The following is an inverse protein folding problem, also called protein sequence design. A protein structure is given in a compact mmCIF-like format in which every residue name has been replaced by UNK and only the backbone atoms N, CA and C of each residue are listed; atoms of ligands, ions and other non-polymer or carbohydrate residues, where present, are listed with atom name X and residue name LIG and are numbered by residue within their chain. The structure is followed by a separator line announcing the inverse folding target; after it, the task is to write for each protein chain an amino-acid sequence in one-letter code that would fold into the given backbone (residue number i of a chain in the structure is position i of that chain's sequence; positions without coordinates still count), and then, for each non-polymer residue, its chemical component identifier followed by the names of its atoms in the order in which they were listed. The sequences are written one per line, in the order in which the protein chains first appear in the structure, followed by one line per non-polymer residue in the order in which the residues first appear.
data_IF_145626765605
#
_entry.id   IF_145626765605
#
_cell.length_a   1.000
_cell.length_b   1.000
_cell.length_c   1.000
_cell.angle_alpha   90.00
_cell.angle_beta   90.00
_cell.angle_gamma   90.00
#
_symmetry.space_group_name_H-M   'P 1'
#
loop_
_entity.id
_entity.type
_entity.pdbx_description
1 polymer ?
#
# COMPACT_ATOMS: atom_id res chain seq x y z
N UNK A 1 -20.36 0.17 -9.80
CA UNK A 1 -18.85 -0.28 -9.70
C UNK A 1 -18.38 0.38 -8.60
N UNK A 2 -18.93 1.18 -7.68
CA UNK A 2 -17.78 1.41 -6.37
C UNK A 2 -17.70 0.57 -5.75
N UNK A 3 -17.12 0.03 -4.64
CA UNK A 3 -17.35 -0.62 -3.56
C UNK A 3 -16.82 -2.00 -3.73
N UNK A 4 -17.19 -2.78 -5.38
CA UNK A 4 -17.13 -4.20 -5.76
C UNK A 4 -15.67 -4.32 -6.89
N UNK A 5 -16.15 -3.38 -7.45
CA UNK A 5 -14.83 -3.48 -8.36
C UNK A 5 -13.54 -2.63 -8.57
N UNK A 6 -14.03 -1.36 -7.94
CA UNK A 6 -12.93 0.02 -7.82
C UNK A 6 -12.83 0.06 -6.13
N UNK A 7 -11.94 -0.11 -5.81
CA UNK A 7 -11.82 0.90 -4.19
C UNK A 7 -10.48 1.58 -4.19
N UNK A 8 -10.23 2.35 -3.25
CA UNK A 8 -9.47 3.62 -3.17
C UNK A 8 -8.75 3.75 -1.87
N UNK A 9 -7.54 3.52 -1.69
CA UNK A 9 -6.60 3.73 -0.64
C UNK A 9 -6.34 5.33 -0.81
N UNK A 10 -7.14 5.98 0.76
CA UNK A 10 -6.59 7.65 0.73
C UNK A 10 -5.59 7.54 1.61
N UNK A 11 -4.94 8.67 1.27
CA UNK A 11 -3.29 9.12 1.84
C UNK A 11 -3.82 9.65 3.42
N UNK A 12 -5.26 9.51 4.00
CA UNK A 12 -5.13 9.72 5.49
C UNK A 12 -6.12 8.58 5.33
N UNK A 13 -6.59 7.31 6.06
CA UNK A 13 -7.56 6.37 6.26
C UNK A 13 -8.27 6.44 7.01
N UNK A 14 -7.55 7.07 7.94
CA UNK A 14 -8.59 7.22 9.22
C UNK A 14 -9.62 8.42 9.32
N UNK A 15 -9.73 9.45 8.00
CA UNK A 15 -11.07 9.94 7.88
C UNK A 15 -11.50 9.34 7.28
N UNK A 16 -11.73 8.03 6.46
CA UNK A 16 -11.83 7.45 5.18
C UNK A 16 -12.79 6.26 6.28
N UNK A 17 -12.65 6.06 7.28
CA UNK A 17 -12.62 5.26 8.11
C UNK A 17 -14.26 5.95 9.21
N UNK A 18 -15.13 5.53 9.65
CA UNK A 18 -16.53 5.79 10.43
C UNK A 18 -15.87 5.71 12.06
N UNK A 19 -15.65 7.30 12.89
CA UNK A 19 -14.88 6.92 14.15
C UNK A 19 -15.71 6.02 15.18
N UNK A 20 -17.20 6.12 15.37
CA UNK A 20 -18.26 5.28 16.06
C UNK A 20 -18.07 3.76 15.89
N UNK A 21 -17.49 3.01 14.96
CA UNK A 21 -17.42 2.04 14.64
C UNK A 21 -16.38 1.10 14.85
N UNK A 22 -16.22 -0.40 15.45
CA UNK A 22 -14.70 -1.06 15.33
C UNK A 22 -14.48 -1.28 13.90
N UNK A 23 -13.35 -1.42 13.22
CA UNK A 23 -12.22 -1.72 12.58
C UNK A 23 -13.25 -3.34 12.17
N UNK A 24 -13.48 -4.17 12.93
CA UNK A 24 -13.91 -5.45 12.42
C UNK A 24 -15.31 -5.49 11.91
N UNK A 25 -16.37 -4.30 12.94
CA UNK A 25 -17.51 -3.80 12.42
C UNK A 25 -17.59 -3.31 10.42
N UNK A 26 -16.66 -2.29 10.57
CA UNK A 26 -16.57 -2.04 9.19
C UNK A 26 -15.93 -2.69 8.39
N UNK A 27 -14.95 -3.81 8.14
CA UNK A 27 -14.66 -4.82 7.30
C UNK A 27 -15.91 -5.86 7.13
N UNK A 28 -16.54 -5.87 8.12
CA UNK A 28 -17.56 -7.03 7.72
C UNK A 28 -19.14 -6.25 7.23
N UNK A 29 -18.96 -5.05 7.05
CA UNK A 29 -20.54 -4.33 6.87
C UNK A 29 -19.78 -4.08 5.03
N UNK A 30 -18.07 -3.78 4.55
CA UNK A 30 -17.59 -3.37 3.35
C UNK A 30 -17.69 -4.96 2.63
N UNK A 31 -17.44 -6.30 3.17
CA UNK A 31 -17.31 -7.44 2.33
C UNK A 31 -18.86 -7.76 2.46
N UNK A 32 -19.87 -8.34 3.38
CA UNK A 32 -21.23 -8.22 3.08
C UNK A 32 -22.45 -7.76 2.84
N UNK A 33 -21.95 -6.14 2.19
CA UNK A 33 -22.64 -5.68 1.39
C UNK A 33 -22.65 -5.83 -0.02
N UNK A 34 -21.53 -6.27 -0.30
CA UNK A 34 -20.86 -6.86 -1.68
C UNK A 34 -21.43 -8.29 -2.02
N UNK A 35 -21.63 -9.22 -1.11
CA UNK A 35 -21.84 -10.85 -1.24
C UNK A 35 -22.90 -11.28 -0.54
N UNK A 36 -23.92 -12.11 -1.23
CA UNK A 36 -24.89 -12.61 -1.05
C UNK A 36 -24.17 -14.23 0.11
N UNK A 37 -23.46 -13.42 1.39
CA UNK A 37 -23.13 -15.04 2.12
C UNK A 37 -24.13 -15.85 2.77
N UNK A 38 -24.19 -17.56 2.50
CA UNK A 38 -25.49 -18.15 3.25
C UNK A 38 -25.01 -18.65 4.27
N UNK A 39 -23.81 -18.95 4.74
CA UNK A 39 -22.96 -18.98 6.09
C UNK A 39 -22.70 -18.05 6.97
N UNK A 40 -22.61 -16.66 7.20
CA UNK A 40 -22.16 -15.62 7.65
C UNK A 40 -21.34 -16.12 8.77
N UNK A 41 -21.20 -16.70 9.86
CA UNK A 41 -20.49 -17.41 10.81
C UNK A 41 -19.53 -17.53 10.84
N UNK A 42 -19.52 -18.34 9.52
CA UNK A 42 -18.22 -20.10 9.11
C UNK A 42 -17.73 -18.09 8.11
N UNK A 43 -18.08 -17.85 7.31
CA UNK A 43 -17.52 -16.36 6.58
C UNK A 43 -16.63 -15.86 7.35
N UNK A 44 -17.38 -14.74 8.77
CA UNK A 44 -16.62 -14.36 9.73
C UNK A 44 -15.83 -14.46 10.45
N UNK A 45 -15.76 -15.95 10.84
CA UNK A 45 -13.91 -16.64 11.09
C UNK A 45 -12.95 -16.22 9.99
N UNK A 46 -13.44 -17.07 8.51
CA UNK A 46 -12.18 -17.02 7.89
C UNK A 46 -12.16 -15.58 7.59
N UNK A 47 -12.82 -14.29 7.49
CA UNK A 47 -12.35 -13.39 7.84
C UNK A 47 -11.43 -12.55 8.44
N UNK A 48 -11.66 -13.33 9.85
CA UNK A 48 -11.07 -12.36 11.13
C UNK A 48 -9.96 -13.47 10.59
N UNK A 49 -9.21 -14.50 10.47
CA UNK A 49 -8.37 -15.26 10.04
C UNK A 49 -7.24 -14.59 9.36
N UNK A 50 -7.99 -14.24 8.28
CA UNK A 50 -7.49 -13.79 7.26
C UNK A 50 -6.50 -12.06 7.42
N UNK A 51 -7.47 -11.31 8.02
CA UNK A 51 -7.16 -10.15 8.61
C UNK A 51 -6.15 -9.92 9.63
N UNK A 52 -6.03 -10.83 10.63
CA UNK A 52 -5.25 -11.07 11.62
C UNK A 52 -3.90 -11.36 10.73
N UNK A 53 -3.82 -12.43 10.07
CA UNK A 53 -2.27 -12.74 9.42
C UNK A 53 -1.77 -11.75 8.52
N UNK A 54 -2.64 -10.89 7.48
CA UNK A 54 -2.21 -9.94 7.20
C UNK A 54 -1.99 -9.07 7.88
N UNK A 55 -2.89 -7.96 9.16
CA UNK A 55 -2.35 -7.35 9.87
C UNK A 55 -0.63 -7.97 10.69
N UNK A 56 -0.87 -9.15 10.94
CA UNK A 56 0.70 -9.61 11.74
C UNK A 56 1.71 -9.45 10.68
N UNK A 57 1.69 -10.00 8.83
CA UNK A 57 2.29 -9.80 8.31
C UNK A 57 2.41 -8.29 8.21
N UNK A 58 2.01 -6.89 8.07
CA UNK A 58 2.28 -5.86 8.39
C UNK A 58 2.86 -5.47 10.11
N UNK A 59 3.53 -6.12 10.62
CA UNK A 59 3.90 -6.29 11.67
C UNK A 59 3.01 -5.36 12.92
N UNK A 60 1.86 -5.92 12.70
CA UNK A 60 0.42 -4.62 13.66
C UNK A 60 0.55 -6.20 14.64
N UNK A 61 1.44 -6.01 15.76
CA UNK A 61 1.38 -6.42 17.30
C UNK A 61 -0.21 -6.31 17.66
N UNK A 62 -0.65 -7.25 17.80
CA UNK A 62 -1.93 -7.50 18.97
C UNK A 62 -3.08 -7.55 17.56
N UNK A 63 -2.90 -8.10 16.48
CA UNK A 63 -3.89 -7.75 15.61
C UNK A 63 -5.26 -7.47 15.86
N UNK A 64 -5.83 -8.90 17.05
CA UNK A 64 -7.07 -9.22 17.20
C UNK A 64 -7.56 -7.56 18.37
N UNK A 65 -6.94 -7.22 18.86
CA UNK A 65 -7.16 -5.92 19.53
C UNK A 65 -7.43 -4.73 18.36
N UNK A 66 -6.34 -4.93 17.53
CA UNK A 66 -6.51 -3.64 16.57
C UNK A 66 -8.20 -3.89 15.93
N UNK A 67 -8.25 -4.99 15.23
CA UNK A 67 -9.96 -4.87 15.06
C UNK A 67 -10.43 -4.79 16.36
N UNK A 68 -10.91 -5.10 16.95
CA UNK A 68 -11.94 -4.70 18.08
C UNK A 68 -11.61 -3.49 18.59
N UNK A 69 -10.45 -2.48 17.89
CA UNK A 69 -10.45 -0.96 18.69
C UNK A 69 -10.72 -0.32 17.38
N UNK A 70 -11.28 1.40 17.88
CA UNK A 70 -12.30 2.17 16.94
C UNK A 70 -10.68 2.92 16.26
N UNK A 71 -11.08 3.21 15.11
CA UNK A 71 -10.13 4.47 14.19
C UNK A 71 -9.27 5.04 14.99
N UNK A 72 -10.20 6.07 15.93
CA UNK A 72 -9.36 6.89 16.55
C UNK A 72 -8.16 6.47 17.65
N UNK A 73 -8.48 4.71 17.83
CA UNK A 73 -7.48 4.30 19.23
C UNK A 73 -6.25 4.07 18.56
N UNK A 74 -5.92 4.19 17.32
CA UNK A 74 -4.99 3.62 16.57
C UNK A 74 -4.18 4.75 16.25
N UNK A 75 -2.69 4.52 15.87
CA UNK A 75 -1.85 5.68 15.15
C UNK A 75 -2.28 5.78 13.17
N UNK A 76 -1.79 6.97 13.02
CA UNK A 76 -1.95 7.33 11.79
C UNK A 76 -1.59 6.21 10.31
N UNK A 77 -0.24 5.78 11.38
CA UNK A 77 0.46 4.15 10.66
C UNK A 77 -0.07 2.51 10.20
N UNK A 78 -0.85 2.77 11.70
CA UNK A 78 -1.83 1.77 12.11
C UNK A 78 -3.07 1.59 10.69
N UNK A 79 -4.02 3.01 11.41
CA UNK A 79 -4.90 3.26 10.55
C UNK A 79 -4.63 2.66 8.71
N UNK A 80 -3.87 3.13 8.42
CA UNK A 80 -3.15 2.85 7.03
C UNK A 80 -3.41 1.65 6.55
N UNK A 81 -2.79 0.86 7.28
CA UNK A 81 -2.16 -0.72 7.66
C UNK A 81 -3.30 -1.20 7.75
N UNK A 82 -4.53 -0.87 8.08
CA UNK A 82 -5.81 -1.55 8.42
C UNK A 82 -6.80 -1.20 6.94
N UNK A 83 -6.31 -0.02 6.67
CA UNK A 83 -7.27 0.20 5.35
C UNK A 83 -6.50 -0.46 3.55
N UNK A 84 -5.19 -0.85 4.35
CA UNK A 84 -4.67 -1.65 2.99
C UNK A 84 -5.09 -2.53 2.90
N UNK A 85 -5.04 -3.42 4.65
CA UNK A 85 -5.64 -5.05 4.78
C UNK A 85 -7.41 -5.02 4.35
N UNK A 86 -7.97 -3.84 4.58
CA UNK A 86 -9.57 -4.20 4.16
C UNK A 86 -9.82 -4.02 2.78
N UNK A 87 -8.85 -3.03 1.99
CA UNK A 87 -9.16 -3.17 0.70
C UNK A 87 -8.74 -4.66 -0.39
N UNK A 88 -7.49 -5.04 0.58
CA UNK A 88 -6.77 -6.31 0.43
C UNK A 88 -7.95 -7.38 0.29
N UNK A 89 -8.60 -7.59 1.22
CA UNK A 89 -9.41 -8.53 1.76
C UNK A 89 -10.77 -8.50 0.70
N UNK A 90 -11.13 -7.34 0.12
CA UNK A 90 -12.70 -7.12 -0.89
C UNK A 90 -12.06 -7.75 -2.18
N UNK A 91 -10.46 -7.79 -2.44
CA UNK A 91 -10.41 -8.26 -3.91
C UNK A 91 -10.98 -7.66 -5.08
N UNK A 92 -10.41 -6.12 -4.94
CA UNK A 92 -10.96 -5.37 -6.32
C UNK A 92 -10.66 -5.87 -7.58
N UNK A 93 -11.43 -5.36 -8.75
CA UNK A 93 -10.72 -5.44 -9.47
C UNK A 93 -10.10 -4.36 -10.49
N UNK A 94 -9.71 -3.15 -9.28
CA UNK A 94 -8.75 -2.20 -9.59
C UNK A 94 -8.72 -1.53 -8.37
N UNK A 95 -7.52 -0.92 -7.87
CA UNK A 95 -7.00 -0.19 -6.51
C UNK A 95 -6.34 1.17 -6.55
N UNK A 96 -7.04 1.42 -6.90
CA UNK A 96 -6.25 3.30 -6.56
C UNK A 96 -5.92 3.30 -5.02
N UNK A 97 -4.18 3.81 -5.13
CA UNK A 97 -3.59 4.03 -3.88
C UNK A 97 -3.11 5.40 -4.08
N UNK A 98 -3.53 6.38 -2.86
CA UNK A 98 -3.00 7.84 -2.64
C UNK A 98 -2.01 7.94 -1.61
N UNK A 99 -0.82 7.68 -2.12
CA UNK A 99 0.67 7.72 -1.07
C UNK A 99 0.21 6.80 0.36
N UNK A 100 -0.15 5.43 -0.45
CA UNK A 100 -0.27 4.25 0.55
C UNK A 100 0.54 3.85 1.23
N UNK A 101 2.19 4.35 1.33
CA UNK A 101 3.14 4.77 2.39
C UNK A 101 3.55 5.56 3.03
N UNK A 102 2.84 6.40 2.70
CA UNK A 102 3.41 8.17 3.48
C UNK A 102 3.48 8.18 5.08
N UNK A 103 2.82 7.50 5.38
CA UNK A 103 2.69 7.64 6.59
C UNK A 103 3.09 6.32 7.59
N UNK A 104 3.58 5.67 7.03
CA UNK A 104 4.37 4.45 7.47
C UNK A 104 6.34 4.71 7.65
N UNK A 105 6.79 4.38 8.59
CA UNK A 105 8.20 3.98 9.30
C UNK A 105 8.47 3.04 7.56
N UNK A 106 9.83 3.20 7.64
CA UNK A 106 10.68 2.56 6.87
C UNK A 106 10.63 0.96 6.55
N UNK A 107 10.37 0.28 7.65
CA UNK A 107 10.18 -1.45 7.83
C UNK A 107 8.51 -1.72 7.56
N UNK A 108 7.88 -0.85 7.99
CA UNK A 108 6.15 -0.78 7.86
C UNK A 108 6.01 -0.46 6.15
N UNK A 109 6.84 0.55 5.73
CA UNK A 109 7.16 0.96 4.43
C UNK A 109 7.24 -0.86 3.65
N UNK A 110 8.13 -0.74 3.48
CA UNK A 110 8.47 -2.47 2.61
C UNK A 110 7.59 -3.57 2.94
N UNK A 111 7.16 -3.42 3.70
CA UNK A 111 6.34 -4.87 4.30
C UNK A 111 5.06 -4.07 3.36
N UNK A 112 4.63 -3.37 3.83
CA UNK A 112 3.57 -2.90 2.28
C UNK A 112 3.74 -2.94 1.07
N UNK A 113 5.04 -2.56 0.98
CA UNK A 113 5.50 -2.46 -0.74
C UNK A 113 5.48 -4.25 -1.23
N UNK A 114 5.67 -5.20 -0.41
CA UNK A 114 5.90 -6.74 -0.94
C UNK A 114 5.09 -7.20 -0.48
N UNK A 115 3.31 -6.78 0.08
CA UNK A 115 2.21 -6.81 -0.01
C UNK A 115 1.43 -6.70 -1.54
N UNK A 116 1.99 -5.41 -1.84
CA UNK A 116 1.35 -4.91 -3.26
C UNK A 116 1.77 -5.65 -4.42
N UNK A 117 3.31 -5.67 -4.26
CA UNK A 117 4.34 -7.03 -5.43
C UNK A 117 3.04 -8.52 -5.39
N UNK A 118 3.05 -9.04 -4.29
CA UNK A 118 2.09 -10.52 -3.78
C UNK A 118 1.13 -10.13 -4.79
N UNK A 119 0.45 -9.06 -4.48
CA UNK A 119 -1.17 -8.42 -5.63
C UNK A 119 -0.86 -8.37 -6.62
N UNK A 120 0.07 -7.63 -7.14
CA UNK A 120 0.83 -7.82 -8.75
C UNK A 120 1.10 -9.26 -9.16
N UNK A 121 1.62 -9.90 -9.05
CA UNK A 121 1.82 -11.03 -9.11
C UNK A 121 0.93 -12.09 -8.90
N UNK A 122 -0.66 -11.68 -8.31
CA UNK A 122 -1.55 -12.78 -8.22
C UNK A 122 -2.49 -12.51 -9.78
N UNK A 123 -2.22 -11.68 -10.54
CA UNK A 123 -2.57 -10.75 -11.41
C UNK A 123 -4.25 -10.35 -11.26
N UNK A 124 -4.97 -10.58 -10.29
CA UNK A 124 -6.18 -10.39 -10.29
C UNK A 124 -6.43 -9.10 -9.97
N UNK A 125 -5.73 -8.21 -9.48
CA UNK A 125 -6.18 -6.62 -9.50
C UNK A 125 -5.33 -5.72 -10.11
N UNK A 126 -6.02 -4.76 -10.90
CA UNK A 126 -4.80 -3.95 -11.63
C UNK A 126 -4.95 -2.62 -10.41
N UNK A 127 -3.93 -2.00 -10.70
CA UNK A 127 -3.36 -0.94 -9.29
C UNK A 127 -3.09 0.13 -10.19
N UNK A 128 -3.54 1.20 -9.70
CA UNK A 128 -2.76 2.55 -9.90
C UNK A 128 -2.34 3.30 -9.00
N UNK A 129 -1.15 3.68 -8.48
CA UNK A 129 -0.41 3.86 -7.58
C UNK A 129 -0.02 5.23 -7.76
N UNK A 130 -0.38 6.56 -6.99
CA UNK A 130 0.12 7.68 -6.71
C UNK A 130 0.94 7.67 -6.01
N UNK A 131 2.60 8.63 -5.96
CA UNK A 131 3.70 8.37 -4.96
C UNK A 131 4.42 9.54 -4.97
N UNK A 132 5.05 10.00 -3.99
CA UNK A 132 6.14 10.72 -4.63
C UNK A 132 7.55 9.83 -4.23
N UNK A 133 7.46 8.87 -3.53
CA UNK A 133 8.70 8.07 -3.43
C UNK A 133 8.71 7.00 -4.79
N UNK A 134 10.10 7.77 -5.41
CA UNK A 134 10.40 7.52 -6.31
C UNK A 134 10.75 5.39 -6.36
N UNK A 135 10.90 5.10 -5.50
CA UNK A 135 11.52 3.77 -4.86
C UNK A 135 10.56 2.91 -4.86
N UNK A 136 9.28 3.09 -4.68
CA UNK A 136 8.23 2.48 -4.03
C UNK A 136 7.60 2.59 -5.61
N UNK A 137 7.38 3.81 -6.53
CA UNK A 137 7.29 3.65 -7.72
C UNK A 137 7.59 2.68 -8.41
N UNK A 138 9.48 2.55 -8.65
CA UNK A 138 10.05 1.65 -9.43
C UNK A 138 10.01 0.10 -9.38
N UNK A 139 9.53 0.15 -7.47
CA UNK A 139 9.56 -1.29 -7.70
C UNK A 139 8.31 -2.36 -7.83
N UNK A 140 7.39 -1.23 -8.08
CA UNK A 140 5.61 -1.70 -8.12
C UNK A 140 5.35 -1.59 -9.52
N UNK A 141 5.85 -0.60 -9.85
CA UNK A 141 5.20 0.35 -11.61
C UNK A 141 5.62 -0.87 -12.42
N UNK A 142 4.55 -1.81 -13.23
CA UNK A 142 4.49 -1.47 -15.20
C UNK A 142 5.53 -0.50 -15.58
N UNK A 143 4.50 1.08 -15.50
CA UNK A 143 3.84 1.79 -16.46
C UNK A 143 4.08 3.41 -15.46
N UNK A 144 5.24 4.01 -15.86
CA UNK A 144 5.13 5.46 -14.54
C UNK A 144 4.19 6.60 -15.49
N UNK A 145 3.81 7.34 -15.35
CA UNK A 145 3.32 8.49 -15.41
C UNK A 145 3.98 9.69 -14.17
N UNK A 146 4.36 10.72 -15.32
CA UNK A 146 5.05 11.44 -14.43
C UNK A 146 4.19 12.89 -14.63
N UNK A 147 4.05 13.63 -13.65
CA UNK A 147 2.96 14.72 -13.87
C UNK A 147 3.63 15.98 -12.85
N UNK A 148 3.87 17.13 -13.63
CA UNK A 148 4.08 18.17 -13.43
C UNK A 148 3.00 19.34 -13.71
N UNK A 149 2.05 20.41 -12.43
CA UNK A 149 1.10 21.13 -12.02
C UNK A 149 -0.13 20.55 -12.95
N UNK A 150 0.17 19.59 -12.96
CA UNK A 150 -1.85 19.03 -13.38
C UNK A 150 -1.53 18.49 -14.89
N UNK A 151 -0.31 18.57 -15.55
CA UNK A 151 -0.14 17.70 -16.96
C UNK A 151 1.18 17.06 -16.48
N UNK A 152 0.63 16.08 -17.97
CA UNK A 152 1.43 14.74 -17.82
C UNK A 152 2.56 15.44 -18.83
N UNK A 153 3.83 15.14 -18.27
CA UNK A 153 5.04 15.51 -18.74
C UNK A 153 5.55 14.57 -19.93
N UNK A 154 5.43 12.93 -18.88
CA UNK A 154 6.02 11.81 -19.27
C UNK A 154 5.50 10.63 -19.18
N UNK A 155 4.95 9.41 -20.22
CA UNK A 155 4.30 8.42 -19.40
C UNK A 155 5.39 7.46 -20.73
N UNK A 156 5.74 6.46 -19.88
CA UNK A 156 6.09 4.89 -20.69
C UNK A 156 6.63 4.02 -19.48
N UNK A 157 7.37 2.58 -20.04
CA UNK A 157 7.26 1.80 -18.97
C UNK A 157 8.52 2.13 -18.17
N UNK A 158 8.63 1.82 -16.97
CA UNK A 158 9.18 1.64 -15.91
C UNK A 158 10.63 2.01 -15.99
N UNK A 159 11.63 0.97 -16.76
CA UNK A 159 12.27 0.72 -17.26
C UNK A 159 12.90 2.03 -17.80
N UNK A 160 12.66 2.58 -19.10
CA UNK A 160 12.83 3.76 -19.78
C UNK A 160 12.98 5.03 -18.90
N UNK A 161 11.57 4.95 -18.18
CA UNK A 161 11.68 6.35 -17.06
C UNK A 161 12.76 6.45 -16.20
N UNK A 162 13.37 5.49 -15.92
CA UNK A 162 14.44 5.16 -14.69
C UNK A 162 15.80 5.15 -15.11
N UNK A 163 15.97 5.05 -16.44
CA UNK A 163 17.55 4.62 -17.28
C UNK A 163 17.62 5.54 -18.16
N UNK A 164 16.52 6.10 -19.09
CA UNK A 164 16.33 7.03 -20.37
C UNK A 164 15.69 8.44 -20.12
N UNK A 165 15.48 9.02 -19.22
CA UNK A 165 14.05 10.21 -19.08
C UNK A 165 14.05 11.03 -19.75
N UNK A 166 13.66 11.36 -20.73
CA UNK A 166 13.39 12.22 -21.76
C UNK A 166 13.16 13.83 -21.55
N UNK A 167 12.38 13.65 -20.16
CA UNK A 167 12.12 15.24 -19.34
C UNK A 167 13.08 15.90 -18.49
N UNK A 168 13.38 17.02 -19.12
CA UNK A 168 14.15 17.60 -17.65
C UNK A 168 13.73 17.41 -16.28
N UNK A 169 12.08 17.39 -16.25
CA UNK A 169 11.71 17.61 -14.67
C UNK A 169 11.85 15.71 -14.41
N UNK A 170 11.49 14.89 -14.84
CA UNK A 170 11.88 13.72 -14.61
C UNK A 170 13.25 13.08 -14.38
N UNK A 171 14.60 13.83 -14.82
CA UNK A 171 16.14 13.53 -14.55
C UNK A 171 16.12 14.44 -13.07
N UNK A 172 15.55 15.54 -12.82
CA UNK A 172 15.26 15.91 -11.46
C UNK A 172 14.59 15.16 -10.73
N UNK A 173 13.83 14.72 -10.90
CA UNK A 173 12.80 14.04 -9.65
C UNK A 173 13.79 12.43 -9.42
N UNK A 174 14.50 11.57 -10.62
CA UNK A 174 15.04 10.84 -10.50
C UNK A 174 16.71 10.95 -9.65
N UNK A 175 17.15 12.17 -10.01
CA UNK A 175 18.36 12.47 -9.10
C UNK A 175 18.40 12.74 -7.85
N UNK A 176 17.47 13.17 -7.30
CA UNK A 176 16.77 13.94 -6.00
C UNK A 176 16.64 12.39 -5.01
N UNK A 177 16.57 11.32 -5.63
CA UNK A 177 16.37 10.16 -5.16
C UNK A 177 17.95 9.83 -4.19
N UNK A 178 18.01 10.18 -3.09
CA UNK A 178 19.14 9.26 -2.32
C UNK A 178 19.71 7.87 -2.69
N UNK A 179 20.74 7.44 -3.27
CA UNK A 179 21.27 6.42 -4.16
C UNK A 179 22.43 6.26 -2.65
N UNK A 180 22.24 5.39 -1.45
CA UNK A 180 22.95 4.46 -0.89
C UNK A 180 23.94 3.70 -1.32
N UNK A 181 25.25 4.28 -1.95
CA UNK A 181 26.34 3.81 -2.16
C UNK A 181 26.51 3.28 -0.94
N UNK A 182 27.05 1.51 -1.37
CA UNK A 182 27.54 1.04 -0.17
C UNK A 182 29.15 1.34 -0.46
N UNK A 183 29.46 2.12 0.12
CA UNK A 183 31.53 2.36 0.63
C UNK A 183 31.41 0.99 0.74
N UNK A 184 32.35 0.40 -0.47
CA UNK A 184 33.11 -0.41 0.09
C UNK A 184 34.30 -0.68 0.93
N UNK A 185 33.60 -1.18 2.09
CA UNK A 185 34.44 -0.80 3.30
C UNK A 185 35.91 -2.05 3.07
N UNK A 186 36.86 -1.52 2.13
CA UNK A 186 37.55 -2.42 1.77
C UNK A 186 38.68 -1.29 2.29
N UNK A 187 39.15 -0.96 3.94
CA UNK A 187 40.16 0.02 3.86
C UNK A 187 40.06 0.19 5.82
N UNK A 188 40.14 -1.80 6.31
CA UNK A 188 41.18 -1.88 7.30
C UNK A 188 42.18 -3.24 7.37
N UNK A 189 42.85 -2.51 6.66
CA UNK A 189 44.08 -3.58 6.36
C UNK A 189 45.47 -2.97 8.03
N UNK A 190 44.67 -2.91 8.86
CA UNK A 190 45.68 -2.64 10.00
C UNK A 190 47.34 -3.55 10.19
N UNK A 191 48.37 -2.99 9.56
CA UNK A 191 49.49 -3.72 9.81
C UNK A 191 50.03 -3.66 11.29
N UNK A 192 49.94 -5.03 11.84
CA UNK A 192 50.49 -5.22 13.10
C UNK A 192 51.69 -6.34 12.41
#
# INVERSE_FOLDING_TARGET
LRGRNMLMIFQNTERAMCPVRTIKSQLYESIFSNEAVKDKRKAKRIIDEKAVHMLEQMNIKNAIKVLNSYPFELSGGMNQRVGIMMAMLMKPDLLLADEPTSALDVIAQRQVVDIFKDIKCSGDTSMIIVSHNINVVRELADKIIVMKSGRIVEYEDTEIIMNYPKQEYTKQLISAVPVLRRECADEYNIRA
#
